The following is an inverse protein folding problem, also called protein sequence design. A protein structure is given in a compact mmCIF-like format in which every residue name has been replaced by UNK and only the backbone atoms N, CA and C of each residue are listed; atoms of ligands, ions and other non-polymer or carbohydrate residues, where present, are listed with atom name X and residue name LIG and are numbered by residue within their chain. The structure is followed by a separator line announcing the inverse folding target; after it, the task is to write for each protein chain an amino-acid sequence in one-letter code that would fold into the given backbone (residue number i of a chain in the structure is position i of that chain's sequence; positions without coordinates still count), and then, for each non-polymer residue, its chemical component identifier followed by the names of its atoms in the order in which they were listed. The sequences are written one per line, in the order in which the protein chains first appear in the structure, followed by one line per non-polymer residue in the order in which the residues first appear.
data_IF_317495308422
#
_entry.id   IF_317495308422
#
_cell.length_a   1.000
_cell.length_b   1.000
_cell.length_c   1.000
_cell.angle_alpha   90.00
_cell.angle_beta   90.00
_cell.angle_gamma   90.00
#
_symmetry.space_group_name_H-M   'P 1'
#
loop_
_entity.id
_entity.type
_entity.pdbx_description
1 polymer ?
#
# COMPACT_ATOMS: atom_id res chain seq x y z
N UNK A 1 -6.16 2.03 -34.37
CA UNK A 1 -6.83 1.28 -33.66
C UNK A 1 -7.15 2.28 -32.34
N UNK A 2 -8.38 1.99 -32.30
CA UNK A 2 -9.74 2.53 -31.57
C UNK A 2 -8.96 2.95 -29.88
N UNK A 3 -8.94 3.92 -30.01
CA UNK A 3 -8.71 4.42 -28.59
C UNK A 3 -9.61 3.92 -27.45
N UNK A 4 -10.01 2.78 -26.72
CA UNK A 4 -10.71 2.56 -25.69
C UNK A 4 -10.48 3.30 -24.65
N UNK A 5 -12.00 4.31 -24.38
CA UNK A 5 -11.70 5.33 -23.70
C UNK A 5 -11.11 5.21 -22.16
N UNK A 6 -10.69 5.81 -21.82
CA UNK A 6 -10.34 5.28 -20.28
C UNK A 6 -11.62 5.18 -19.16
N UNK A 7 -12.79 5.84 -19.80
CA UNK A 7 -14.10 5.31 -18.56
C UNK A 7 -14.32 4.04 -19.38
N UNK A 8 -14.47 3.94 -20.55
CA UNK A 8 -14.90 2.45 -20.81
C UNK A 8 -13.94 1.14 -20.21
N UNK A 9 -12.58 1.33 -20.28
CA UNK A 9 -11.49 0.23 -19.25
C UNK A 9 -12.13 0.44 -17.96
N UNK A 10 -12.03 1.76 -17.73
CA UNK A 10 -12.78 1.55 -16.24
C UNK A 10 -13.70 0.78 -15.51
N UNK A 11 -14.83 0.47 -16.66
CA UNK A 11 -15.89 0.00 -16.23
C UNK A 11 -15.61 -1.37 -16.64
N UNK A 12 -14.96 -1.80 -17.66
CA UNK A 12 -14.00 -3.39 -17.78
C UNK A 12 -13.49 -3.84 -16.53
N UNK A 13 -12.92 -3.10 -15.97
CA UNK A 13 -11.86 -3.35 -15.01
C UNK A 13 -13.00 -3.38 -13.05
N UNK A 14 -13.68 -2.40 -13.69
CA UNK A 14 -15.01 -2.46 -12.26
C UNK A 14 -15.37 -3.71 -12.04
N UNK A 15 -15.80 -4.45 -13.19
CA UNK A 15 -16.51 -5.73 -13.63
C UNK A 15 -15.50 -6.91 -13.26
N UNK A 16 -14.35 -6.66 -13.52
CA UNK A 16 -13.34 -7.64 -12.82
C UNK A 16 -12.55 -7.36 -11.53
N UNK A 17 -13.07 -6.02 -10.90
CA UNK A 17 -12.67 -6.03 -9.67
C UNK A 17 -12.61 -7.50 -8.76
N UNK A 18 -13.56 -8.61 -8.90
CA UNK A 18 -13.60 -9.94 -8.45
C UNK A 18 -12.52 -10.69 -8.68
N UNK A 19 -12.13 -10.71 -9.92
CA UNK A 19 -10.96 -11.44 -10.61
C UNK A 19 -9.45 -10.91 -10.74
N UNK A 20 -9.10 -11.08 -9.39
CA UNK A 20 -7.51 -10.76 -9.24
C UNK A 20 -6.60 -11.20 -10.75
N UNK A 21 -6.75 -12.08 -10.90
CA UNK A 21 -6.20 -13.08 -11.70
C UNK A 21 -6.12 -12.06 -12.92
N UNK A 22 -7.67 -11.72 -13.85
CA UNK A 22 -7.59 -11.22 -14.65
C UNK A 22 -7.13 -9.97 -14.52
N UNK A 23 -7.51 -9.18 -13.60
CA UNK A 23 -7.10 -7.89 -13.03
C UNK A 23 -5.89 -7.24 -13.12
N UNK A 24 -4.82 -8.64 -12.69
CA UNK A 24 -3.05 -8.58 -12.65
C UNK A 24 -2.45 -8.68 -14.11
N UNK A 25 -3.42 -9.36 -15.54
CA UNK A 25 -2.97 -9.27 -16.31
C UNK A 25 -2.90 -8.62 -17.35
N UNK A 26 -4.32 -7.39 -16.87
CA UNK A 26 -4.65 -6.55 -17.42
C UNK A 26 -3.42 -5.04 -17.13
N UNK A 27 -3.41 -5.17 -15.54
CA UNK A 27 -2.18 -4.32 -15.43
C UNK A 27 -0.90 -4.54 -16.59
N UNK A 28 -0.66 -5.87 -16.71
CA UNK A 28 0.74 -6.11 -17.49
C UNK A 28 0.42 -5.26 -18.82
N UNK A 29 -0.67 -5.40 -19.44
CA UNK A 29 -1.14 -5.03 -21.07
C UNK A 29 0.15 -3.98 -21.56
N UNK A 30 -0.20 -2.75 -20.99
CA UNK A 30 0.55 -1.25 -21.12
C UNK A 30 0.26 -0.07 -20.00
N UNK A 31 0.96 0.87 -20.22
CA UNK A 31 1.20 2.27 -19.12
C UNK A 31 -0.11 2.54 -19.14
N UNK A 32 -1.16 2.61 -20.12
CA UNK A 32 -2.34 3.10 -19.96
C UNK A 32 -3.34 2.52 -18.94
N UNK A 33 -3.36 1.06 -19.37
CA UNK A 33 -4.32 -0.03 -18.50
C UNK A 33 -3.74 -0.11 -17.10
N UNK A 34 -2.40 -0.16 -17.08
CA UNK A 34 -1.41 0.13 -15.74
C UNK A 34 -2.43 1.11 -14.81
N UNK A 35 -2.61 1.94 -15.49
CA UNK A 35 -2.87 3.57 -15.14
C UNK A 35 -4.24 3.33 -14.25
N UNK A 36 -5.30 2.60 -15.21
CA UNK A 36 -6.83 2.58 -15.06
C UNK A 36 -7.17 1.60 -14.14
N UNK A 37 -6.39 0.46 -13.83
CA UNK A 37 -6.68 -1.03 -13.26
C UNK A 37 -6.18 -0.75 -11.89
N UNK A 38 -4.40 -0.19 -11.61
CA UNK A 38 -3.66 -0.48 -9.77
C UNK A 38 -5.02 0.41 -9.29
N UNK A 39 -5.73 1.39 -9.33
CA UNK A 39 -6.39 2.00 -8.21
C UNK A 39 -7.72 1.26 -7.93
N UNK A 40 -8.01 0.45 -8.88
CA UNK A 40 -8.86 -0.71 -8.61
C UNK A 40 -8.63 -1.88 -7.71
N UNK A 41 -7.58 -2.56 -8.16
CA UNK A 41 -6.59 -3.21 -7.74
C UNK A 41 -6.68 -2.78 -6.52
N UNK A 42 -6.30 -1.55 -5.90
CA UNK A 42 -5.43 -1.21 -4.56
C UNK A 42 -6.59 -1.21 -3.86
N UNK A 43 -7.91 -0.44 -4.13
CA UNK A 43 -9.02 -0.47 -3.18
C UNK A 43 -9.59 -1.49 -2.96
N UNK A 44 -9.56 -2.71 -3.66
CA UNK A 44 -10.16 -4.11 -2.75
C UNK A 44 -8.79 -4.60 -1.59
N UNK A 45 -7.49 -4.13 -1.81
CA UNK A 45 -7.13 -5.10 -0.82
C UNK A 45 -6.93 -4.28 0.30
N UNK A 46 -7.58 -3.29 0.34
CA UNK A 46 -8.54 -2.51 1.67
C UNK A 46 -9.51 -3.64 2.40
N UNK A 47 -10.23 -4.42 1.54
CA UNK A 47 -11.59 -5.17 2.13
C UNK A 47 -11.12 -6.49 2.83
N UNK A 48 -11.28 -6.55 3.75
CA UNK A 48 -11.15 -7.24 5.39
C UNK A 48 -11.11 -9.11 4.96
N UNK A 49 -11.20 -9.59 3.37
CA UNK A 49 -11.37 -10.94 3.26
C UNK A 49 -9.90 -11.52 2.69
N UNK A 50 -8.82 -10.59 2.29
CA UNK A 50 -7.56 -11.43 1.75
C UNK A 50 -6.49 -10.29 2.63
N UNK A 51 -6.49 -10.10 4.12
CA UNK A 51 -6.02 -9.56 4.71
C UNK A 51 -4.00 -10.33 4.66
N UNK A 52 -4.03 -11.84 4.96
CA UNK A 52 -3.27 -12.99 4.97
C UNK A 52 -2.01 -12.17 3.72
N UNK A 53 -2.67 -11.84 2.43
CA UNK A 53 -1.63 -11.22 1.35
C UNK A 53 -0.86 -9.99 1.75
N UNK A 54 -1.33 -9.40 2.44
CA UNK A 54 -1.52 -7.68 2.69
C UNK A 54 0.43 -7.16 2.72
N UNK A 55 1.32 -8.38 3.27
CA UNK A 55 3.05 -8.27 3.50
C UNK A 55 3.30 -7.40 2.76
N UNK A 56 3.19 -7.68 1.39
CA UNK A 56 3.73 -6.75 -0.02
C UNK A 56 3.68 -5.43 0.16
N UNK A 57 2.53 -5.23 0.50
CA UNK A 57 1.81 -3.57 0.47
C UNK A 57 2.30 -3.23 1.73
N UNK A 58 2.65 -3.24 3.06
CA UNK A 58 2.81 -3.59 4.29
C UNK A 58 4.26 -2.56 3.84
N UNK A 59 5.40 -3.89 3.45
CA UNK A 59 6.67 -3.64 2.71
C UNK A 59 6.73 -2.20 2.03
N UNK A 60 5.75 -2.43 0.72
CA UNK A 60 6.00 -1.13 -0.07
C UNK A 60 5.65 0.63 1.07
N UNK A 61 4.99 0.07 1.76
CA UNK A 61 4.97 1.40 2.20
C UNK A 61 5.78 2.41 3.76
N UNK A 62 6.66 1.06 3.97
CA UNK A 62 7.35 1.06 4.90
C UNK A 62 8.50 1.38 4.01
N UNK A 63 8.80 0.86 2.78
CA UNK A 63 9.92 1.38 1.94
C UNK A 63 9.38 3.41 1.52
N UNK A 64 8.33 3.51 1.54
CA UNK A 64 8.11 4.74 0.87
C UNK A 64 8.29 5.91 1.55
N UNK A 65 8.24 5.16 3.26
CA UNK A 65 8.77 6.25 4.47
C UNK A 65 9.98 7.19 4.06
N UNK A 66 9.93 8.36 4.57
CA UNK A 66 11.17 9.27 4.55
C UNK A 66 12.39 8.53 4.79
N UNK A 67 13.36 8.96 5.22
CA UNK A 67 14.58 8.50 5.26
C UNK A 67 14.62 8.74 6.54
N UNK A 68 14.58 9.55 7.22
CA UNK A 68 14.78 9.58 8.86
C UNK A 68 13.31 9.37 9.17
N UNK A 69 12.43 8.86 9.44
CA UNK A 69 10.92 8.19 9.55
C UNK A 69 12.01 6.22 9.60
N UNK A 70 12.69 6.00 8.81
CA UNK A 70 13.04 4.91 8.19
C UNK A 70 14.37 4.70 9.09
N UNK A 71 15.37 5.67 9.07
CA UNK A 71 16.41 5.38 10.55
C UNK A 71 15.63 5.28 12.04
N UNK A 72 14.80 5.88 12.29
CA UNK A 72 14.20 5.79 13.62
C UNK A 72 13.41 4.65 13.67
N UNK A 73 13.02 4.31 12.74
CA UNK A 73 12.16 2.82 13.02
C UNK A 73 13.36 1.84 13.29
N UNK A 74 14.60 1.80 12.36
CA UNK A 74 15.74 0.70 12.45
C UNK A 74 15.84 0.93 13.74
N UNK A 75 16.37 2.51 14.12
CA UNK A 75 16.98 2.37 15.80
C UNK A 75 16.10 1.87 16.66
N UNK A 76 14.79 1.67 16.59
CA UNK A 76 13.90 1.60 17.52
C UNK A 76 12.87 0.30 17.55
N UNK A 77 13.40 -0.34 16.55
CA UNK A 77 12.57 -1.70 16.31
C UNK A 77 13.47 -2.62 15.54
N UNK A 78 14.31 -3.50 16.36
CA UNK A 78 14.63 -4.71 16.38
C UNK A 78 13.91 -5.79 15.71
N UNK A 79 13.18 -5.50 14.18
CA UNK A 79 12.82 -6.45 13.68
C UNK A 79 13.49 -6.99 12.24
N UNK A 80 14.01 -8.28 12.24
CA UNK A 80 14.31 -8.90 11.19
C UNK A 80 13.68 -9.30 10.10
N UNK A 81 11.86 -8.54 10.74
CA UNK A 81 10.89 -9.06 9.29
C UNK A 81 10.94 -7.96 8.57
N UNK A 82 11.38 -6.43 8.73
CA UNK A 82 11.16 -5.29 8.02
C UNK A 82 12.65 -5.73 7.14
N UNK A 83 11.99 -5.98 5.82
CA UNK A 83 12.77 -5.98 4.83
C UNK A 83 12.75 -4.63 3.75
N UNK A 84 13.23 -3.96 3.80
CA UNK A 84 13.84 -2.75 2.53
C UNK A 84 14.02 -3.43 1.15
N UNK A 85 13.10 -4.64 0.92
CA UNK A 85 12.92 -4.51 -0.73
C UNK A 85 12.37 -3.63 -1.80
N UNK A 86 13.57 -3.57 -2.71
CA UNK A 86 13.42 -2.69 -4.48
C UNK A 86 12.53 -1.54 -4.14
N UNK A 87 12.96 -0.49 -4.39
CA UNK A 87 12.17 0.81 -4.99
C UNK A 87 11.05 0.46 -5.69
N UNK A 88 9.99 0.68 -5.43
CA UNK A 88 8.45 0.60 -6.18
C UNK A 88 8.52 1.49 -7.32
N UNK A 89 8.13 0.60 -8.44
CA UNK A 89 8.62 1.67 -9.61
C UNK A 89 7.39 2.68 -9.89
N UNK A 90 6.38 2.35 -9.19
CA UNK A 90 5.64 3.81 -8.43
C UNK A 90 5.11 3.87 -7.64
N UNK A 91 4.77 5.33 -7.08
CA UNK A 91 4.11 5.98 -5.71
C UNK A 91 2.71 5.20 -6.19
N UNK A 92 2.91 4.20 -5.87
CA UNK A 92 1.34 3.28 -5.38
C UNK A 92 0.39 4.05 -4.31
N UNK A 93 1.15 5.01 -3.22
CA UNK A 93 0.17 5.50 -2.94
C UNK A 93 -0.79 7.34 -3.30
N UNK A 94 -0.08 7.74 -4.24
CA UNK A 94 -0.92 9.05 -5.18
C UNK A 94 -1.72 8.50 -5.69
N UNK A 95 -1.98 6.91 -6.09
CA UNK A 95 -3.24 6.42 -6.79
C UNK A 95 -4.34 6.02 -6.41
N UNK A 96 -4.25 5.92 -4.29
CA UNK A 96 -5.44 5.68 -3.72
C UNK A 96 -4.84 6.47 -2.20
N UNK A 97 -5.67 7.76 -2.60
CA UNK A 97 -6.12 8.68 -1.46
C UNK A 97 -6.59 7.96 -0.22
N UNK A 98 -7.54 6.71 -0.15
CA UNK A 98 -7.85 6.66 0.28
C UNK A 98 -7.74 5.03 1.28
N UNK A 99 -6.84 4.93 2.02
CA UNK A 99 -6.41 3.60 3.03
C UNK A 99 -7.43 4.16 4.24
N UNK A 100 -7.98 3.12 4.47
CA UNK A 100 -8.75 2.93 5.77
C UNK A 100 -8.12 2.73 6.81
N UNK A 101 -8.27 3.40 8.26
CA UNK A 101 -7.68 3.34 9.31
C UNK A 101 -7.56 2.00 9.62
N UNK A 102 -7.94 1.50 9.55
CA UNK A 102 -8.34 -0.83 10.17
C UNK A 102 -6.86 -1.22 9.02
N UNK A 103 -7.12 -0.94 7.91
CA UNK A 103 -5.62 -1.32 7.40
C UNK A 103 -4.24 -0.82 7.82
N UNK A 104 -4.09 -0.01 8.21
CA UNK A 104 -2.46 0.80 9.19
C UNK A 104 -2.48 0.00 9.83
N UNK A 105 -3.99 -0.11 10.84
CA UNK A 105 -3.68 -0.82 12.25
C UNK A 105 -3.31 -2.46 12.40
N UNK A 106 -4.19 -2.80 11.21
CA UNK A 106 -3.47 -3.93 11.24
C UNK A 106 -2.12 -4.27 10.49
N UNK A 107 -1.51 -3.51 9.83
CA UNK A 107 -0.25 -2.97 9.06
C UNK A 107 0.62 -3.30 10.57
N UNK A 108 0.54 -2.11 11.77
CA UNK A 108 1.14 -2.17 12.87
C UNK A 108 1.25 -3.37 13.85
N UNK A 109 -0.20 -4.13 13.73
CA UNK A 109 -0.39 -5.33 14.41
C UNK A 109 0.33 -6.34 14.46
N UNK A 110 0.57 -6.60 12.95
CA UNK A 110 1.55 -7.81 12.07
C UNK A 110 3.01 -7.65 11.89
N UNK A 111 3.27 -5.97 12.28
CA UNK A 111 4.56 -6.08 12.04
C UNK A 111 5.41 -5.61 13.05
N UNK A 112 4.38 -5.34 14.31
CA UNK A 112 4.99 -4.95 15.91
C UNK A 112 4.11 -5.84 16.60
N UNK A 113 4.39 -7.75 17.27
CA UNK A 113 4.16 -8.18 18.41
C UNK A 113 3.41 -8.24 19.41
N UNK A 114 2.80 -8.03 19.98
CA UNK A 114 2.08 -7.98 21.28
C UNK A 114 3.01 -8.22 22.54
N UNK A 115 3.96 -8.91 22.52
CA UNK A 115 5.30 -9.07 23.34
C UNK A 115 6.34 -8.37 23.35
N UNK A 116 6.28 -7.79 22.36
CA UNK A 116 7.41 -6.48 22.57
C UNK A 116 7.41 -5.27 23.64
N UNK A 117 8.28 -5.93 24.65
CA UNK A 117 8.76 -4.92 25.91
C UNK A 117 8.22 -3.55 25.60
N UNK A 118 8.69 -2.87 24.20
CA UNK A 118 7.99 -1.45 24.03
C UNK A 118 7.49 -1.46 22.82
N UNK A 119 6.54 -2.40 22.55
CA UNK A 119 5.22 -2.56 21.62
C UNK A 119 4.47 -1.26 21.69
N UNK A 120 3.69 -1.27 22.45
CA UNK A 120 3.07 0.35 22.42
C UNK A 120 3.90 1.42 22.06
N UNK A 121 4.91 1.49 22.50
CA UNK A 121 5.72 2.98 21.94
C UNK A 121 6.16 2.80 20.28
N UNK A 122 6.51 1.36 19.96
CA UNK A 122 6.51 1.35 18.22
C UNK A 122 5.85 1.48 17.81
N UNK A 123 4.14 0.80 18.21
CA UNK A 123 3.31 1.07 17.42
C UNK A 123 3.06 2.45 16.99
N UNK A 124 2.66 3.31 18.12
CA UNK A 124 2.72 4.49 18.03
C UNK A 124 3.03 4.97 16.86
N UNK A 125 4.27 5.19 17.40
CA UNK A 125 5.52 5.86 16.47
C UNK A 125 5.54 5.69 14.97
N UNK A 126 5.18 4.32 15.00
CA UNK A 126 5.04 3.64 13.00
C UNK A 126 3.66 4.53 12.84
N UNK A 127 2.49 4.25 13.64
CA UNK A 127 1.35 5.18 12.94
C UNK A 127 1.74 6.22 12.80
N UNK A 128 2.43 7.07 13.26
CA UNK A 128 2.61 8.38 13.44
C UNK A 128 3.21 8.95 12.00
N UNK A 129 4.58 8.08 11.57
CA UNK A 129 5.16 8.29 10.47
C UNK A 129 4.71 7.84 9.22
N UNK A 130 3.49 6.65 9.50
CA UNK A 130 2.77 6.03 8.39
C UNK A 130 1.58 7.42 7.98
N UNK A 131 0.76 7.77 9.02
CA UNK A 131 0.18 9.16 8.78
C UNK A 131 0.53 10.68 8.53
N UNK A 132 1.77 10.72 8.95
CA UNK A 132 2.51 11.57 8.11
C UNK A 132 2.74 11.41 6.95
N UNK A 133 3.36 10.29 6.12
CA UNK A 133 3.62 9.94 5.05
C UNK A 133 2.02 9.82 4.23
N UNK A 134 1.15 9.73 4.38
CA UNK A 134 0.00 10.14 3.57
C UNK A 134 -0.84 11.38 3.52
N UNK A 135 -0.66 12.16 4.91
CA UNK A 135 -0.64 13.75 4.96
C UNK A 135 0.31 14.19 3.85
N UNK A 136 1.06 14.37 3.97
CA UNK A 136 1.98 14.60 2.72
C UNK A 136 1.86 14.57 1.61
N UNK A 137 1.53 13.22 0.96
CA UNK A 137 1.13 13.11 -0.32
C UNK A 137 -0.42 13.41 -0.55
N UNK A 138 -0.71 13.61 0.45
CA UNK A 138 -1.95 14.20 0.01
C UNK A 138 -2.06 16.10 -0.52
N UNK A 139 -0.80 16.40 0.37
CA UNK A 139 -0.64 18.24 0.15
C UNK A 139 0.14 18.45 -1.12
N UNK A 140 1.33 17.21 -1.47
CA UNK A 140 1.82 17.84 -2.85
C UNK A 140 1.33 17.04 -4.26
N UNK A 141 -0.16 17.38 -4.47
CA UNK A 141 -0.76 17.06 -5.36
C UNK A 141 -1.88 18.05 -6.18
#
# INVERSE_FOLDING_TARGET
MSYLNEDCLRIVFIKLKYDLKSLYSCILVNKFWYRVAIPILWNRNFDDNEISSNSKLYNTIIYLLPSYSKMLLINNIDNENITFSNRPLFNYINISPQVPSRFIKNMIETLIKKEDKYGLYKRNLLEREVYKLFINLCLNN
#
